data_IF_223611000405
#
_entry.id   IF_223611000405
#
_cell.length_a   1.000
_cell.length_b   1.000
_cell.length_c   1.000
_cell.angle_alpha   90.00
_cell.angle_beta   90.00
_cell.angle_gamma   90.00
#
_symmetry.space_group_name_H-M   'P 1'
#
loop_
_entity.id
_entity.type
_entity.pdbx_description
1 polymer ?
#
# COMPACT_ATOMS: atom_id res chain seq x y z
N UNK A 1 60.60 -0.63 19.26
CA UNK A 1 59.65 -1.29 19.92
C UNK A 1 58.10 -0.50 19.42
N UNK A 2 58.19 0.48 19.42
CA UNK A 2 57.00 1.40 19.36
C UNK A 2 56.13 1.41 18.42
N UNK A 3 57.05 1.39 16.70
CA UNK A 3 56.63 1.57 15.48
C UNK A 3 56.21 0.20 15.21
N UNK A 4 56.66 -1.16 15.64
CA UNK A 4 55.48 -2.14 14.85
C UNK A 4 54.53 -2.58 15.73
N UNK A 5 54.27 -2.40 16.95
CA UNK A 5 53.02 -2.17 17.94
C UNK A 5 51.67 -0.87 17.17
N UNK A 6 52.44 0.08 17.04
CA UNK A 6 51.53 1.31 16.03
C UNK A 6 50.77 0.28 14.88
N UNK A 7 51.79 0.10 13.87
CA UNK A 7 51.46 -0.65 12.51
C UNK A 7 50.49 -1.80 12.85
N UNK A 8 50.91 -2.54 13.86
CA UNK A 8 49.65 -3.70 14.19
C UNK A 8 48.35 -3.06 14.59
N UNK A 9 48.45 -2.15 15.45
CA UNK A 9 46.94 -1.49 15.80
C UNK A 9 45.93 -0.73 14.46
N UNK A 10 47.12 -0.03 14.05
CA UNK A 10 46.35 0.68 12.56
C UNK A 10 45.77 -0.88 11.85
N UNK A 11 46.49 -1.94 11.67
CA UNK A 11 46.00 -2.87 10.76
C UNK A 11 44.80 -3.67 11.50
N UNK A 12 44.62 -3.56 12.32
CA UNK A 12 43.87 -4.21 13.80
C UNK A 12 42.46 -3.31 13.10
N UNK A 13 42.92 -1.84 13.29
CA UNK A 13 41.46 -0.92 13.17
C UNK A 13 41.26 -0.77 11.68
N UNK A 14 42.01 -0.79 11.01
CA UNK A 14 41.64 -0.85 9.62
C UNK A 14 40.96 -2.34 9.38
N UNK A 15 41.31 -3.53 9.63
CA UNK A 15 40.64 -4.43 9.32
C UNK A 15 39.13 -4.34 10.24
N UNK A 16 39.19 -4.07 11.69
CA UNK A 16 37.83 -4.30 11.74
C UNK A 16 37.01 -3.57 11.75
N UNK A 17 37.25 -2.08 11.11
CA UNK A 17 36.61 -1.13 10.43
C UNK A 17 35.89 -1.59 9.25
N UNK A 18 36.91 -2.21 8.06
CA UNK A 18 36.22 -2.69 7.11
C UNK A 18 35.08 -3.90 7.19
N UNK A 19 35.69 -4.72 8.02
CA UNK A 19 34.45 -5.97 8.66
C UNK A 19 33.52 -5.09 9.10
N UNK A 20 33.55 -4.51 10.02
CA UNK A 20 32.20 -3.54 10.41
C UNK A 20 31.20 -3.08 8.90
N UNK A 21 32.01 -2.60 8.22
CA UNK A 21 31.57 -1.64 7.09
C UNK A 21 30.81 -2.76 5.93
N UNK A 22 31.58 -4.06 5.79
CA UNK A 22 30.95 -5.07 5.17
C UNK A 22 29.87 -5.43 5.30
N UNK A 23 29.36 -6.03 6.88
CA UNK A 23 28.77 -6.56 7.75
C UNK A 23 27.36 -5.44 7.68
N UNK A 24 28.06 -4.17 7.45
CA UNK A 24 26.38 -3.33 7.48
C UNK A 24 25.93 -3.12 6.44
N UNK A 25 26.66 -2.84 5.03
CA UNK A 25 26.34 -3.35 3.62
C UNK A 25 26.06 -4.56 3.30
N UNK A 26 26.03 -5.49 4.03
CA UNK A 26 25.44 -6.78 3.83
C UNK A 26 24.16 -6.39 4.40
N UNK A 27 23.95 -6.47 5.68
CA UNK A 27 22.68 -6.17 6.54
C UNK A 27 21.56 -5.07 5.74
N UNK A 28 22.26 -4.22 5.11
CA UNK A 28 21.57 -3.19 4.45
C UNK A 28 20.48 -3.68 2.86
N UNK A 29 21.79 -4.24 2.72
CA UNK A 29 20.73 -5.39 1.35
C UNK A 29 20.41 -6.09 1.65
N UNK A 30 20.38 -7.14 2.19
CA UNK A 30 19.52 -8.22 2.62
C UNK A 30 18.15 -7.63 3.32
N UNK A 31 18.19 -6.83 4.12
CA UNK A 31 16.83 -5.72 4.47
C UNK A 31 16.32 -5.08 3.18
N UNK A 32 16.81 -4.66 2.10
CA UNK A 32 16.37 -4.18 1.05
C UNK A 32 15.23 -5.09 0.27
N UNK A 33 16.12 -6.36 -0.12
CA UNK A 33 15.96 -7.65 -0.58
C UNK A 33 14.39 -8.05 0.01
N UNK A 34 14.79 -8.23 1.29
CA UNK A 34 13.09 -8.95 2.07
C UNK A 34 12.06 -7.77 2.49
N UNK A 35 12.56 -6.73 1.73
CA UNK A 35 11.01 -5.14 1.78
C UNK A 35 10.28 -5.50 0.39
N UNK A 36 11.52 -5.29 -0.68
CA UNK A 36 10.36 -5.49 -1.98
C UNK A 36 10.08 -6.59 -2.13
N UNK A 37 10.62 -8.26 -1.07
CA UNK A 37 10.30 -9.40 -1.99
C UNK A 37 8.95 -9.63 -0.79
N UNK A 38 8.80 -8.96 0.02
CA UNK A 38 7.50 -8.89 1.28
C UNK A 38 6.50 -7.93 -0.12
N UNK A 39 6.70 -7.43 -0.51
CA UNK A 39 6.11 -5.93 -1.67
C UNK A 39 5.51 -6.91 -2.21
N UNK A 40 6.05 -7.61 -3.41
CA UNK A 40 6.05 -8.74 -4.40
C UNK A 40 5.04 -9.73 -3.81
N UNK A 41 5.69 -10.37 -3.44
CA UNK A 41 4.38 -11.25 -2.83
C UNK A 41 2.68 -10.56 -2.46
N UNK A 42 2.49 -9.72 -1.89
CA UNK A 42 1.74 -8.54 -1.20
C UNK A 42 0.93 -8.02 -2.20
N UNK A 43 1.78 -7.45 -3.37
CA UNK A 43 1.18 -6.86 -4.67
C UNK A 43 0.77 -7.92 -5.64
N UNK A 44 1.08 -9.21 -5.85
CA UNK A 44 0.97 -10.31 -6.62
C UNK A 44 -0.11 -11.14 -6.14
N UNK A 45 -0.40 -11.00 -5.46
CA UNK A 45 -1.88 -11.37 -4.76
C UNK A 45 -2.78 -11.33 -4.91
N UNK A 46 -4.40 -11.61 -4.87
CA UNK A 46 -5.41 -11.02 -5.69
C UNK A 46 -6.22 -10.96 -4.30
N UNK A 47 -6.85 -9.49 -4.10
CA UNK A 47 -7.71 -9.32 -2.80
C UNK A 47 -8.34 -8.06 -2.98
N UNK A 48 -9.59 -7.28 -4.48
CA UNK A 48 -10.38 -6.85 -3.96
C UNK A 48 -11.37 -6.40 -2.98
N UNK A 49 -11.33 -4.69 -3.07
CA UNK A 49 -12.80 -4.98 -1.46
C UNK A 49 -13.71 -5.66 -1.52
N UNK A 50 -13.57 -6.34 -0.15
CA UNK A 50 -14.78 -7.20 0.40
C UNK A 50 -14.05 -8.82 0.18
N UNK A 51 -13.06 -8.82 -0.46
CA UNK A 51 -12.06 -10.43 -1.02
C UNK A 51 -10.67 -10.01 -0.59
N UNK A 52 -10.66 -9.87 0.71
CA UNK A 52 -9.25 -9.53 1.23
C UNK A 52 -8.47 -10.71 1.97
N UNK A 53 -9.02 -11.76 2.03
CA UNK A 53 -8.75 -13.65 2.05
C UNK A 53 -7.62 -13.32 2.25
N UNK A 54 -6.78 -13.48 1.04
CA UNK A 54 -5.46 -13.80 1.07
C UNK A 54 -4.13 -13.42 1.40
N UNK A 55 -4.49 -11.79 1.50
CA UNK A 55 -3.82 -10.54 1.65
C UNK A 55 -3.55 -10.34 2.97
N UNK A 56 -4.92 -10.95 3.88
CA UNK A 56 -4.95 -11.13 5.23
C UNK A 56 -4.08 -11.77 5.79
N UNK A 57 -4.30 -13.29 5.22
CA UNK A 57 -3.05 -14.46 5.84
C UNK A 57 -1.66 -13.98 5.16
N UNK A 58 -1.25 -13.24 4.21
CA UNK A 58 0.10 -12.99 4.59
C UNK A 58 0.28 -11.99 5.01
N UNK A 59 -0.29 -11.16 5.95
CA UNK A 59 -0.36 -9.93 6.34
C UNK A 59 -0.04 -10.79 8.38
N UNK A 60 -1.23 -11.77 8.03
CA UNK A 60 -1.49 -12.78 9.71
C UNK A 60 0.23 -13.52 10.09
N UNK A 61 0.69 -13.56 8.63
CA UNK A 61 1.75 -14.81 9.19
C UNK A 61 3.23 -13.59 9.03
N UNK A 62 3.34 -12.88 8.62
CA UNK A 62 3.87 -11.25 8.91
C UNK A 62 4.10 -11.23 10.31
N UNK A 63 2.53 -10.84 10.40
CA UNK A 63 2.79 -9.77 11.63
C UNK A 63 3.19 -11.01 13.01
N UNK A 64 2.25 -11.91 12.75
CA UNK A 64 1.99 -12.72 14.00
C UNK A 64 3.87 -13.35 14.86
N UNK A 65 5.05 -13.08 14.37
CA UNK A 65 6.20 -12.89 15.49
C UNK A 65 6.21 -12.30 15.95
N UNK A 66 5.89 -11.04 16.02
CA UNK A 66 6.25 -9.52 16.52
C UNK A 66 5.36 -8.98 17.06
N UNK A 67 4.15 -9.43 17.22
CA UNK A 67 2.71 -8.68 18.37
C UNK A 67 2.37 -9.96 19.35
N UNK A 68 2.06 -9.50 20.63
CA UNK A 68 1.65 -10.21 21.61
C UNK A 68 0.37 -10.69 21.46
N UNK A 69 -0.66 -10.13 20.80
CA UNK A 69 -2.01 -10.39 19.73
C UNK A 69 -2.21 -10.25 18.38
N UNK A 70 -3.18 -11.45 18.11
CA UNK A 70 -3.42 -10.90 16.69
C UNK A 70 -4.86 -11.50 16.57
N UNK A 71 -5.59 -10.43 15.94
CA UNK A 71 -7.07 -10.29 16.42
C UNK A 71 -7.68 -10.40 14.38
N UNK A 72 -8.99 -10.64 13.99
CA UNK A 72 -9.66 -10.54 12.43
C UNK A 72 -10.75 -10.07 13.18
N UNK A 73 -11.41 -8.72 13.06
CA UNK A 73 -12.38 -8.22 13.89
C UNK A 73 -13.73 -8.59 13.01
N UNK A 74 -14.90 -8.31 13.23
CA UNK A 74 -16.25 -8.88 12.31
C UNK A 74 -16.08 -8.45 11.04
N UNK A 75 -15.45 -7.03 10.40
CA UNK A 75 -15.52 -6.66 9.64
C UNK A 75 -14.34 -7.17 8.28
N UNK A 76 -13.76 -7.82 8.95
CA UNK A 76 -12.15 -8.76 8.53
C UNK A 76 -11.19 -7.66 8.39
N UNK A 77 -10.63 -6.99 9.54
CA UNK A 77 -9.70 -5.88 9.22
C UNK A 77 -9.00 -6.87 10.12
N UNK A 78 -7.57 -6.80 10.34
CA UNK A 78 -6.50 -7.52 10.82
C UNK A 78 -6.09 -6.78 11.65
N UNK A 79 -5.92 -7.18 13.54
CA UNK A 79 -5.35 -6.02 13.97
C UNK A 79 -4.19 -7.05 14.76
N UNK A 80 -2.85 -6.42 14.52
CA UNK A 80 -1.75 -6.90 15.39
C UNK A 80 -1.74 -6.47 16.56
N UNK A 81 -1.24 -6.17 18.06
CA UNK A 81 -1.02 -5.73 18.85
C UNK A 81 0.08 -6.19 19.83
N UNK A 82 0.86 -4.53 19.69
CA UNK A 82 2.61 -5.09 20.50
C UNK A 82 2.06 -4.09 21.75
N UNK A 83 2.16 -4.86 22.92
CA UNK A 83 2.07 -3.92 24.13
C UNK A 83 2.69 -3.22 24.78
N UNK A 84 2.66 -2.02 25.22
CA UNK A 84 3.41 -1.14 26.14
C UNK A 84 2.63 -0.37 26.86
N UNK A 85 3.20 0.51 27.65
CA UNK A 85 3.41 1.08 28.69
C UNK A 85 3.14 2.68 28.49
N UNK A 86 3.51 3.57 27.35
CA UNK A 86 3.04 4.49 27.32
C UNK A 86 1.89 4.65 26.50
N UNK A 87 1.78 6.35 25.36
CA UNK A 87 0.73 6.03 24.38
C UNK A 87 0.36 5.00 23.50
N UNK A 88 -1.10 4.65 23.26
CA UNK A 88 -1.30 4.06 21.92
C UNK A 88 -1.69 4.46 20.87
N UNK A 89 -0.48 4.18 19.73
CA UNK A 89 -1.30 4.17 18.02
C UNK A 89 -1.63 3.23 17.51
N UNK A 90 -1.75 3.75 16.63
CA UNK A 90 -2.58 2.53 15.18
C UNK A 90 -1.70 3.25 14.09
N UNK A 91 -1.49 2.49 13.35
CA UNK A 91 -0.80 2.05 12.31
C UNK A 91 -1.64 1.18 11.27
N UNK A 92 -2.22 2.18 10.32
CA UNK A 92 -3.51 1.91 9.57
C UNK A 92 -2.85 1.53 7.61
N UNK A 93 -3.23 0.62 7.82
CA UNK A 93 -3.10 0.05 5.88
C UNK A 93 -3.55 -0.31 5.42
N UNK A 94 -4.87 0.03 3.94
CA UNK A 94 -5.82 -0.82 3.77
C UNK A 94 -5.03 -2.16 3.03
N UNK A 95 -5.79 -3.31 3.02
CA UNK A 95 -5.60 -4.48 2.14
C UNK A 95 -6.40 -5.20 0.71
N UNK A 96 -7.09 -4.09 0.55
CA UNK A 96 -8.16 -4.37 -0.70
C UNK A 96 -7.20 -3.40 -1.45
N UNK A 97 -7.28 -3.79 -2.72
CA UNK A 97 -6.90 -3.37 -4.01
C UNK A 97 -8.27 -2.57 -4.92
N UNK A 98 -8.41 -1.73 -5.73
CA UNK A 98 -9.33 -2.05 -6.72
C UNK A 98 -9.57 -2.70 -7.88
N UNK A 99 -10.77 -3.15 -8.36
CA UNK A 99 -10.97 -4.16 -8.85
C UNK A 99 -12.33 -4.45 -9.65
N UNK A 100 -12.64 -5.59 -10.19
CA UNK A 100 -14.05 -5.46 -10.67
C UNK A 100 -14.78 -6.51 -10.45
N UNK A 101 -16.34 -6.59 -10.68
CA UNK A 101 -17.24 -7.45 -10.03
C UNK A 101 -17.89 -8.41 -10.74
N UNK A 102 -18.32 -9.30 -11.25
CA UNK A 102 -19.40 -9.56 -12.19
C UNK A 102 -20.84 -9.61 -11.98
N UNK A 103 -21.48 -8.41 -13.18
CA UNK A 103 -22.59 -8.01 -12.77
C UNK A 103 -23.23 -9.12 -13.03
N UNK A 104 -23.31 -9.34 -14.44
CA UNK A 104 -24.00 -10.44 -15.63
C UNK A 104 -23.40 -10.70 -16.53
N UNK A 105 -23.63 -12.65 -16.93
CA UNK A 105 -23.28 -13.74 -17.70
C UNK A 105 -24.24 -13.74 -18.72
N UNK A 106 -23.61 -13.33 -19.95
CA UNK A 106 -24.83 -13.49 -21.63
C UNK A 106 -25.02 -14.60 -22.10
N UNK A 107 -25.55 -14.90 -22.73
CA UNK A 107 -26.14 -16.33 -23.11
C UNK A 107 -24.98 -17.17 -23.73
N UNK A 108 -23.89 -16.17 -24.48
CA UNK A 108 -22.73 -16.64 -25.30
C UNK A 108 -21.24 -16.81 -24.04
N UNK A 109 -21.69 -16.18 -22.70
CA UNK A 109 -21.06 -16.10 -21.91
C UNK A 109 -19.74 -15.44 -21.32
N UNK A 110 -20.08 -13.93 -21.95
CA UNK A 110 -19.61 -13.25 -21.94
C UNK A 110 -19.61 -12.57 -20.63
N UNK A 111 -19.11 -12.08 -19.72
CA UNK A 111 -19.12 -11.05 -18.05
C UNK A 111 -19.48 -10.31 -18.60
N UNK A 112 -20.49 -9.47 -17.76
CA UNK A 112 -20.37 -7.93 -17.64
C UNK A 112 -20.31 -7.45 -16.29
N UNK A 113 -19.34 -6.46 -16.17
CA UNK A 113 -18.75 -6.22 -14.58
C UNK A 113 -19.07 -5.17 -14.21
N UNK A 114 -19.20 -4.57 -13.21
CA UNK A 114 -19.14 -3.20 -12.71
C UNK A 114 -17.49 -2.72 -11.73
N UNK A 115 -17.13 -1.69 -11.48
CA UNK A 115 -16.19 -1.59 -10.71
C UNK A 115 -16.21 -1.22 -9.49
N UNK A 116 -15.32 -1.92 -9.01
CA UNK A 116 -14.76 -2.01 -7.49
C UNK A 116 -13.79 -0.94 -7.35
N UNK A 117 -14.17 0.58 -6.86
CA UNK A 117 -12.99 1.56 -5.96
C UNK A 117 -12.82 2.66 -7.84
N UNK A 118 -11.64 2.93 -7.83
CA UNK A 118 -11.68 4.10 -8.43
C UNK A 118 -11.09 3.97 -9.64
N UNK A 119 -12.06 3.56 -10.96
CA UNK A 119 -11.49 3.21 -11.94
C UNK A 119 -11.46 4.33 -13.13
N UNK A 120 -10.57 4.12 -13.80
CA UNK A 120 -10.24 4.55 -15.02
C UNK A 120 -10.21 3.96 -15.99
N UNK A 121 -11.45 4.32 -16.78
CA UNK A 121 -11.99 3.24 -17.99
C UNK A 121 -10.82 2.92 -19.24
N UNK A 122 -10.04 4.16 -19.82
CA UNK A 122 -9.03 3.47 -20.63
C UNK A 122 -7.71 2.60 -20.77
N UNK A 123 -7.70 2.83 -18.75
CA UNK A 123 -6.72 1.59 -18.62
C UNK A 123 -7.35 0.11 -18.28
N UNK A 124 -8.53 -0.31 -18.53
CA UNK A 124 -9.12 -1.25 -18.03
C UNK A 124 -8.87 -2.14 -19.70
N UNK A 125 -9.44 -1.99 -20.85
CA UNK A 125 -9.21 -1.97 -22.24
C UNK A 125 -8.10 -3.02 -21.87
N UNK A 126 -8.51 -4.16 -23.03
CA UNK A 126 -7.33 -4.81 -23.14
C UNK A 126 -6.36 -5.48 -22.32
N UNK A 127 -6.61 -5.47 -20.89
CA UNK A 127 -6.41 -6.28 -20.00
C UNK A 127 -6.38 -7.27 -19.21
N UNK A 128 -5.74 -8.10 -18.80
CA UNK A 128 -5.61 -9.58 -18.44
C UNK A 128 -5.91 -9.50 -16.94
N UNK A 129 -7.01 -10.45 -16.98
CA UNK A 129 -7.35 -10.33 -15.51
C UNK A 129 -7.63 -12.09 -14.86
N UNK A 130 -7.92 -11.74 -13.89
CA UNK A 130 -8.01 -13.10 -13.05
C UNK A 130 -9.51 -13.14 -12.45
N UNK A 131 -10.60 -13.89 -12.61
CA UNK A 131 -11.96 -14.31 -12.11
C UNK A 131 -11.66 -15.01 -11.30
N UNK A 132 -11.67 -15.08 -9.95
CA UNK A 132 -11.90 -15.38 -8.70
C UNK A 132 -13.19 -16.31 -8.13
N UNK A 133 -13.16 -17.90 -8.84
CA UNK A 133 -14.10 -18.51 -8.80
C UNK A 133 -14.13 -19.37 -7.95
N UNK A 134 -14.92 -20.34 -7.24
CA UNK A 134 -15.09 -21.12 -6.57
C UNK A 134 -14.40 -22.12 -6.63
N UNK A 135 -14.05 -22.58 -7.93
CA UNK A 135 -13.01 -23.31 -8.60
C UNK A 135 -11.74 -23.37 -7.93
N UNK A 136 -11.44 -21.91 -8.21
CA UNK A 136 -10.42 -21.64 -8.54
C UNK A 136 -10.12 -20.32 -9.27
N UNK A 137 -8.65 -19.66 -9.70
CA UNK A 137 -8.95 -18.59 -10.32
C UNK A 137 -8.87 -18.97 -12.19
N UNK A 138 -9.71 -18.32 -12.73
CA UNK A 138 -9.94 -18.74 -14.03
C UNK A 138 -9.14 -16.93 -14.81
N UNK A 139 -8.07 -17.04 -15.50
CA UNK A 139 -8.01 -16.59 -16.61
C UNK A 139 -9.15 -15.61 -17.29
N UNK A 140 -9.13 -14.33 -17.93
CA UNK A 140 -10.08 -13.69 -18.86
C UNK A 140 -8.99 -12.36 -19.21
N UNK A 141 -10.11 -11.59 -20.32
CA UNK A 141 -9.81 -10.79 -21.02
C UNK A 141 -10.61 -9.80 -21.13
N UNK A 142 -10.33 -8.25 -20.83
CA UNK A 142 -11.14 -7.48 -21.13
C UNK A 142 -11.14 -7.09 -22.14
N UNK A 143 -12.76 -7.43 -23.04
CA UNK A 143 -12.76 -6.67 -24.37
C UNK A 143 -13.46 -5.91 -24.74
N UNK A 144 -13.79 -5.45 -25.97
CA UNK A 144 -14.80 -4.27 -26.34
C UNK A 144 -14.77 -4.52 -28.33
N UNK A 145 -16.01 -3.92 -28.35
CA UNK A 145 -15.79 -3.27 -29.98
C UNK A 145 -14.68 -3.29 -30.11
N UNK A 146 -14.53 -4.10 -31.55
CA UNK A 146 -13.27 -3.62 -32.33
C UNK A 146 -13.03 -2.31 -33.27
N UNK A 147 -12.27 -1.48 -33.49
CA UNK A 147 -12.10 -0.24 -33.70
C UNK A 147 -13.42 -0.31 -35.70
N UNK A 148 -12.36 -1.38 -35.85
CA UNK A 148 -12.84 -2.21 -37.65
C UNK A 148 -13.92 -2.03 -37.90
N UNK A 149 -15.10 -2.13 -36.76
CA UNK A 149 -16.79 -1.66 -36.97
C UNK A 149 -17.19 -1.23 -36.49
N UNK A 150 -16.57 -0.04 -35.56
CA UNK A 150 -17.01 1.19 -34.92
C UNK A 150 -17.27 1.86 -35.98
N UNK A 151 -18.48 3.15 -35.48
CA UNK A 151 -18.75 4.06 -36.33
C UNK A 151 -17.18 5.24 -36.22
N UNK A 152 -17.13 6.33 -37.37
CA UNK A 152 -15.76 7.19 -36.91
C UNK A 152 -16.08 8.16 -35.80
N UNK A 153 -17.15 8.61 -35.46
CA UNK A 153 -17.49 9.26 -34.58
C UNK A 153 -17.34 8.36 -32.91
N UNK A 154 -17.48 7.21 -32.98
CA UNK A 154 -17.28 6.64 -31.65
C UNK A 154 -15.75 5.96 -31.32
N UNK A 155 -14.91 6.00 -32.85
CA UNK A 155 -13.51 5.93 -32.29
C UNK A 155 -12.63 6.96 -32.01
N UNK A 156 -13.29 7.72 -31.74
CA UNK A 156 -12.87 9.57 -31.34
C UNK A 156 -13.48 9.59 -29.57
N UNK A 157 -14.37 8.69 -29.60
CA UNK A 157 -14.58 8.72 -27.73
C UNK A 157 -13.67 7.65 -26.96
N UNK A 158 -13.10 7.74 -25.83
CA UNK A 158 -12.79 6.40 -24.92
C UNK A 158 -14.11 5.69 -24.84
N UNK A 159 -13.23 4.13 -25.28
CA UNK A 159 -14.25 3.53 -24.74
C UNK A 159 -14.79 3.37 -23.36
N UNK A 160 -16.27 3.25 -22.43
CA UNK A 160 -16.28 3.21 -21.49
C UNK A 160 -16.64 1.62 -20.54
N UNK A 161 -16.60 1.67 -19.46
CA UNK A 161 -16.71 0.14 -18.90
C UNK A 161 -17.98 -0.28 -18.94
N UNK A 162 -18.97 0.55 -19.60
CA UNK A 162 -19.99 -0.26 -19.40
C UNK A 162 -20.06 -1.22 -21.23
N UNK A 163 -19.43 -0.62 -22.06
CA UNK A 163 -19.20 -1.26 -23.53
C UNK A 163 -17.84 -2.20 -23.34
N UNK A 164 -17.91 -2.77 -22.30
CA UNK A 164 -16.29 -3.89 -22.34
C UNK A 164 -17.58 -5.33 -21.40
N UNK A 165 -16.34 -6.48 -21.45
CA UNK A 165 -16.74 -7.71 -21.61
C UNK A 165 -15.70 -8.19 -20.81
N UNK A 166 -15.78 -9.32 -20.10
CA UNK A 166 -14.32 -10.26 -19.82
C UNK A 166 -14.85 -11.29 -20.43
N UNK A 167 -13.87 -12.13 -21.36
CA UNK A 167 -14.33 -12.81 -22.41
C UNK A 167 -12.99 -14.22 -21.58
N UNK A 168 -14.18 -15.30 -20.39
CA UNK A 168 -13.16 -16.03 -20.39
C UNK A 168 -13.41 -17.57 -21.09
N UNK A 169 -13.13 -17.37 -22.27
CA UNK A 169 -13.37 -18.48 -23.28
C UNK A 169 -14.47 -19.66 -23.20
N UNK A 170 -15.51 -19.14 -22.23
CA UNK A 170 -16.67 -19.71 -22.26
C UNK A 170 -17.65 -19.76 -23.55
N UNK A 171 -18.70 -20.37 -24.01
CA UNK A 171 -19.28 -20.92 -25.19
C UNK A 171 -20.86 -20.50 -25.16
N UNK A 172 -21.08 -21.00 -23.39
CA UNK A 172 -22.79 -19.96 -23.12
C UNK A 172 -22.47 -20.01 -21.48
N UNK A 173 -23.62 -19.43 -21.43
CA UNK A 173 -24.00 -18.93 -19.93
C UNK A 173 -24.09 -20.61 -18.83
N UNK A 174 -24.08 -21.06 -19.23
CA UNK A 174 -24.02 -22.63 -18.49
C UNK A 174 -22.52 -23.11 -18.53
N UNK A 175 -22.03 -22.87 -19.28
CA UNK A 175 -20.55 -23.14 -19.35
C UNK A 175 -19.75 -22.45 -18.41
N UNK A 176 -19.55 -20.96 -18.32
CA UNK A 176 -19.17 -19.84 -17.85
C UNK A 176 -19.53 -20.40 -15.86
N UNK A 177 -20.85 -20.67 -15.83
CA UNK A 177 -21.39 -21.72 -14.30
C UNK A 177 -20.76 -22.36 -14.14
N UNK A 178 -20.44 -23.49 -14.93
CA UNK A 178 -19.44 -24.55 -15.08
C UNK A 178 -18.62 -24.59 -14.47
N UNK A 179 -17.31 -23.34 -14.59
CA UNK A 179 -16.16 -23.11 -14.13
C UNK A 179 -16.29 -22.40 -12.83
N UNK A 180 -17.61 -22.57 -12.31
CA UNK A 180 -17.42 -21.49 -11.07
C UNK A 180 -18.01 -19.88 -11.04
N UNK A 181 -18.40 -19.59 -12.26
CA UNK A 181 -18.21 -17.85 -12.03
C UNK A 181 -19.88 -18.19 -12.19
N UNK A 182 -20.32 -16.61 -11.51
CA UNK A 182 -21.46 -16.42 -11.04
C UNK A 182 -21.30 -14.92 -10.91
N UNK A 183 -23.14 -14.26 -10.57
CA UNK A 183 -23.01 -12.83 -10.23
C UNK A 183 -22.40 -12.48 -9.00
N UNK A 184 -21.30 -11.26 -8.70
CA UNK A 184 -20.82 -11.01 -7.63
C UNK A 184 -18.74 -11.20 -7.42
N UNK A 185 -18.78 -13.05 -8.62
CA UNK A 185 -17.58 -13.46 -8.57
C UNK A 185 -16.70 -12.00 -8.70
N UNK A 186 -15.30 -11.89 -8.03
CA UNK A 186 -14.60 -10.77 -7.95
C UNK A 186 -13.87 -11.34 -9.02
N UNK A 187 -13.22 -9.73 -9.41
CA UNK A 187 -12.13 -10.27 -10.19
C UNK A 187 -11.10 -9.38 -10.75
N UNK A 188 -9.30 -9.61 -10.32
CA UNK A 188 -8.22 -8.57 -10.14
C UNK A 188 -7.55 -8.52 -11.40
N UNK A 189 -6.94 -7.50 -11.58
CA UNK A 189 -5.92 -7.53 -12.91
C UNK A 189 -4.71 -8.89 -12.58
N UNK A 190 -4.15 -9.27 -13.42
CA UNK A 190 -3.11 -10.36 -13.92
C UNK A 190 -2.34 -9.56 -14.33
N UNK A 191 -1.55 -8.94 -13.51
CA UNK A 191 0.30 -8.49 -13.66
C UNK A 191 0.60 -8.75 -12.74
N UNK A 192 2.09 -9.16 -12.57
CA UNK A 192 3.03 -9.37 -11.66
C UNK A 192 3.83 -8.37 -11.58
N UNK A 193 4.95 -8.29 -10.19
CA UNK A 193 5.78 -6.75 -10.13
C UNK A 193 7.12 -7.43 -11.03
N UNK A 194 7.77 -6.10 -11.57
CA UNK A 194 8.49 -6.51 -12.52
C UNK A 194 9.49 -5.17 -11.94
N UNK A 195 10.83 -5.42 -11.31
CA UNK A 195 12.20 -4.42 -12.17
C UNK A 195 12.11 -3.46 -13.12
N UNK A 196 11.96 -2.20 -12.82
CA UNK A 196 12.37 -1.26 -13.41
C UNK A 196 13.93 -0.66 -13.38
N UNK A 197 14.37 0.39 -14.39
CA UNK A 197 15.95 0.73 -14.39
C UNK A 197 15.74 1.91 -12.41
N UNK A 198 17.01 1.64 -12.31
CA UNK A 198 17.30 2.57 -11.09
C UNK A 198 16.45 2.62 -9.66
N UNK A 199 16.25 1.15 -9.33
CA UNK A 199 15.68 1.04 -8.31
C UNK A 199 13.81 0.95 -8.34
N UNK A 200 13.73 1.39 -9.01
CA UNK A 200 12.34 1.50 -9.41
C UNK A 200 12.00 -0.17 -9.50
N UNK A 201 10.11 -0.20 -9.51
CA UNK A 201 9.47 -1.52 -9.48
C UNK A 201 7.92 -1.12 -10.07
N UNK A 202 7.78 -1.90 -10.86
CA UNK A 202 6.01 -1.61 -11.25
C UNK A 202 5.54 -3.03 -11.57
N UNK A 203 4.15 -2.68 -10.85
CA UNK A 203 3.16 -4.15 -10.59
C UNK A 203 2.10 -3.36 -10.37
N UNK A 204 0.93 -4.00 -10.07
CA UNK A 204 -0.18 -4.06 -9.74
C UNK A 204 -0.33 -3.31 -8.22
N UNK A 205 -1.35 -2.69 -7.74
CA UNK A 205 -1.85 -2.67 -6.50
C UNK A 205 -1.09 -2.21 -4.97
N UNK A 206 0.31 -1.34 -5.64
CA UNK A 206 1.16 -1.37 -4.52
C UNK A 206 0.05 0.44 -3.55
N UNK A 207 -0.87 0.63 -4.19
CA UNK A 207 -1.97 0.88 -3.87
C UNK A 207 -3.02 0.11 -3.09
N UNK A 208 -2.85 -0.27 -1.77
CA UNK A 208 -1.69 0.05 -1.06
C UNK A 208 -0.98 -1.35 -0.17
N UNK A 209 -0.53 -2.09 -1.09
CA UNK A 209 0.40 -3.38 -0.76
C UNK A 209 1.68 -2.87 -0.64
N UNK A 210 1.98 -1.98 -0.57
CA UNK A 210 3.25 -0.65 -0.41
C UNK A 210 2.87 -0.48 1.58
N UNK A 211 2.05 0.15 1.75
CA UNK A 211 1.56 -0.06 3.12
C UNK A 211 1.72 -1.15 3.68
N UNK A 212 0.86 -2.19 3.27
CA UNK A 212 1.33 -3.27 3.75
C UNK A 212 2.48 -3.50 4.01
N UNK A 213 3.41 -3.68 2.97
CA UNK A 213 5.00 -4.42 2.83
C UNK A 213 5.48 -2.98 4.39
N UNK A 214 5.66 -1.99 4.66
CA UNK A 214 5.86 -1.10 5.15
C UNK A 214 6.03 -1.44 6.47
N UNK A 215 4.31 -1.88 6.99
CA UNK A 215 3.65 -2.17 8.29
C UNK A 215 4.43 -3.50 8.64
N UNK A 216 4.63 -4.23 7.95
CA UNK A 216 5.28 -5.91 8.29
C UNK A 216 6.61 -5.52 8.72
N UNK A 217 7.40 -4.51 7.96
CA UNK A 217 8.97 -4.77 8.25
C UNK A 217 9.39 -3.75 9.31
N UNK A 218 8.20 -2.30 9.96
CA UNK A 218 8.26 -1.67 10.88
C UNK A 218 8.04 -2.52 12.51
N UNK A 219 6.90 -3.03 11.99
CA UNK A 219 6.24 -4.27 13.00
C UNK A 219 8.09 -5.23 13.50
N UNK A 220 8.65 -5.64 12.39
CA UNK A 220 9.80 -6.10 12.70
C UNK A 220 10.99 -5.85 12.83
N UNK A 221 11.24 -4.68 12.85
CA UNK A 221 12.44 -3.92 13.19
C UNK A 221 12.18 -3.04 14.99
N UNK A 222 10.65 -3.12 14.97
CA UNK A 222 10.52 -2.86 16.34
C UNK A 222 10.49 -3.99 17.65
N UNK A 223 10.19 -5.08 17.11
CA UNK A 223 10.40 -6.35 17.65
C UNK A 223 12.04 -5.84 18.67
N UNK A 224 12.96 -6.25 18.18
CA UNK A 224 14.12 -5.55 18.88
C UNK A 224 14.51 -4.30 19.58
N UNK A 225 13.63 -3.74 19.48
CA UNK A 225 13.41 -2.04 20.14
C UNK A 225 12.93 -2.00 21.41
N UNK A 226 13.39 -1.54 22.70
CA UNK A 226 12.62 -0.63 23.77
C UNK A 226 11.79 0.18 23.38
N UNK A 227 10.28 -0.18 23.21
CA UNK A 227 9.32 0.87 22.92
C UNK A 227 8.41 1.50 23.80
N UNK A 228 7.64 2.31 24.60
CA UNK A 228 6.78 2.42 25.78
C UNK A 228 5.87 2.37 24.82
N UNK A 229 5.49 2.64 23.68
CA UNK A 229 3.92 2.58 23.23
C UNK A 229 3.70 1.36 22.44
N UNK A 230 1.81 1.60 23.11
CA UNK A 230 1.03 0.17 22.54
C UNK A 230 1.05 0.37 21.28
N UNK A 231 1.30 -0.47 20.43
CA UNK A 231 1.32 -0.28 18.74
C UNK A 231 0.38 -1.40 18.52
N UNK A 232 -0.85 -0.79 17.51
CA UNK A 232 -1.86 -0.89 16.76
C UNK A 232 -1.24 -1.52 15.38
N UNK A 233 -0.95 -2.46 15.06
CA UNK A 233 -0.72 -2.64 13.09
C UNK A 233 -2.09 -3.49 12.82
N UNK A 234 -2.84 -2.13 12.12
CA UNK A 234 -3.78 -2.38 11.46
C UNK A 234 -3.83 -2.51 9.94
N UNK A 235 -4.23 -4.15 9.31
CA UNK A 235 -4.63 -3.66 7.76
C UNK A 235 -6.23 -3.78 8.18
N UNK A 236 -6.62 -2.68 7.35
CA UNK A 236 -7.97 -2.32 7.17
C UNK A 236 -8.51 -3.05 5.59
N UNK A 237 -9.87 -3.03 5.58
CA UNK A 237 -10.62 -3.75 4.65
C UNK A 237 -11.53 -2.69 4.42
N UNK A 238 -11.71 -2.92 2.47
CA UNK A 238 -12.37 -1.64 1.69
C UNK A 238 -12.15 -0.43 2.07
N UNK A 239 -10.79 0.32 2.03
CA UNK A 239 -10.90 0.96 1.95
C UNK A 239 -11.57 2.35 0.79
N UNK A 240 -10.71 1.68 -0.40
CA UNK A 240 -11.40 2.03 -1.64
C UNK A 240 -12.85 2.08 -2.00
N UNK A 241 -13.37 1.70 -1.16
CA UNK A 241 -14.90 1.99 -1.17
C UNK A 241 -15.49 2.26 0.12
N UNK A 242 -14.97 3.28 0.58
CA UNK A 242 -15.33 4.00 1.49
C UNK A 242 -14.72 4.00 2.62
N UNK A 243 -13.59 3.52 2.93
CA UNK A 243 -12.84 4.01 4.67
C UNK A 243 -13.58 2.57 5.46
N UNK A 244 -14.03 1.78 4.82
CA UNK A 244 -15.17 0.84 5.92
C UNK A 244 -14.40 0.39 7.00
N UNK A 245 -13.46 -0.25 7.04
CA UNK A 245 -12.46 -0.79 7.97
C UNK A 245 -11.71 0.13 8.86
N UNK A 246 -11.67 0.84 8.30
CA UNK A 246 -10.62 1.89 8.98
C UNK A 246 -12.03 2.89 10.11
N UNK A 247 -12.77 3.18 10.11
CA UNK A 247 -13.97 3.57 10.94
C UNK A 247 -13.95 2.26 12.14
N UNK A 248 -14.65 1.10 11.91
CA UNK A 248 -14.83 0.25 12.95
C UNK A 248 -12.84 -0.24 13.60
N UNK A 249 -11.82 -0.48 13.37
CA UNK A 249 -11.01 -0.69 13.98
C UNK A 249 -10.88 0.22 14.65
N UNK A 250 -10.39 1.20 14.38
CA UNK A 250 -10.54 3.14 15.06
C UNK A 250 -11.04 3.03 16.09
N UNK A 251 -12.89 2.79 16.11
CA UNK A 251 -14.05 2.79 17.08
C UNK A 251 -13.53 1.79 18.24
N UNK A 252 -12.87 0.78 17.59
CA UNK A 252 -12.91 -0.24 18.53
C UNK A 252 -11.62 -0.32 19.64
N UNK A 253 -10.57 0.21 18.60
CA UNK A 253 -9.02 0.00 19.54
C UNK A 253 -8.83 1.57 20.59
N UNK A 254 -9.92 2.57 19.92
CA UNK A 254 -9.67 4.07 20.57
C UNK A 254 -8.18 4.50 20.77
N UNK A 255 -7.36 4.46 20.02
CA UNK A 255 -5.59 4.92 19.83
C UNK A 255 -5.80 6.74 20.27
N UNK A 256 -4.81 6.51 20.93
CA UNK A 256 -4.25 8.02 21.69
C UNK A 256 -3.93 8.96 20.10
N UNK A 257 -3.22 8.11 19.39
CA UNK A 257 -2.57 8.52 17.90
C UNK A 257 -2.47 7.56 16.72
N UNK A 258 -3.15 8.48 15.48
CA UNK A 258 -2.89 7.48 14.62
C UNK A 258 -2.15 7.82 13.43
N UNK A 259 -1.53 6.96 12.44
CA UNK A 259 -1.28 7.38 11.11
C UNK A 259 -1.66 6.23 9.99
N UNK A 260 -2.12 6.82 9.04
CA UNK A 260 -2.20 5.99 8.03
C UNK A 260 -1.11 5.59 7.05
N UNK A 261 -1.02 4.93 6.59
CA UNK A 261 0.40 4.88 5.76
C UNK A 261 -0.27 3.93 4.57
N UNK A 262 -0.36 4.38 3.46
CA UNK A 262 -0.96 4.55 1.94
C UNK A 262 0.40 5.36 0.90
N UNK A 263 -0.47 5.60 0.01
CA UNK A 263 0.09 6.02 -1.69
C UNK A 263 -0.44 7.50 -1.71
N UNK A 264 0.79 7.94 -2.53
CA UNK A 264 0.24 9.58 -3.12
C UNK A 264 1.03 9.87 -4.22
N UNK A 265 -0.04 10.87 -5.08
CA UNK A 265 0.18 11.15 -6.96
C UNK A 265 1.61 11.55 -6.63
N UNK A 266 2.26 11.20 -7.79
CA UNK A 266 3.50 11.73 -7.89
C UNK A 266 3.23 12.84 -9.36
N UNK A 267 4.00 13.74 -8.96
CA UNK A 267 4.27 14.86 -9.78
C UNK A 267 5.58 14.68 -10.83
N UNK A 268 6.54 14.18 -10.71
CA UNK A 268 7.80 14.01 -11.72
C UNK A 268 7.74 13.17 -12.77
N UNK A 269 6.13 12.88 -13.22
CA UNK A 269 5.96 12.13 -14.64
C UNK A 269 5.50 13.25 -15.59
N UNK A 270 5.44 12.96 -17.47
CA UNK A 270 4.74 14.72 -18.30
C UNK A 270 4.07 14.20 -17.85
N UNK A 271 3.26 15.34 -18.29
CA UNK A 271 1.56 15.59 -17.81
C UNK A 271 0.93 16.09 -16.87
N UNK A 272 1.88 16.41 -16.19
CA UNK A 272 1.45 16.70 -14.61
C UNK A 272 2.11 18.17 -14.00
N UNK A 273 1.30 19.24 -13.94
CA UNK A 273 2.62 20.11 -13.52
C UNK A 273 2.93 20.22 -12.15
N UNK A 274 3.77 21.13 -11.25
CA UNK A 274 4.66 20.79 -9.67
C UNK A 274 3.26 21.38 -9.36
N UNK A 275 2.10 22.27 -9.50
CA UNK A 275 1.28 22.87 -8.81
C UNK A 275 0.35 22.13 -8.44
N UNK A 276 0.05 20.77 -9.42
CA UNK A 276 -1.18 20.04 -9.27
C UNK A 276 -0.61 19.03 -8.47
N UNK A 277 0.73 18.72 -8.33
CA UNK A 277 1.75 17.26 -7.66
C UNK A 277 2.85 18.02 -7.44
N UNK A 278 3.21 18.20 -6.28
CA UNK A 278 4.28 18.62 -5.65
C UNK A 278 5.70 17.71 -5.73
N UNK A 279 5.27 16.58 -5.02
CA UNK A 279 5.90 15.49 -4.44
C UNK A 279 6.44 14.38 -5.65
N UNK A 280 7.67 14.02 -5.47
CA UNK A 280 8.54 12.96 -6.54
C UNK A 280 8.77 12.12 -6.08
N UNK A 281 9.25 11.08 -6.79
CA UNK A 281 9.71 10.07 -6.39
C UNK A 281 11.25 9.95 -5.95
N UNK A 282 12.03 8.78 -5.04
CA UNK A 282 13.22 9.05 -4.87
C UNK A 282 14.00 9.84 -3.85
N UNK A 283 12.86 11.06 -3.80
CA UNK A 283 13.02 12.10 -2.37
C UNK A 283 12.29 12.04 -0.99
N UNK A 284 12.00 10.78 -1.03
CA UNK A 284 11.83 10.17 0.40
C UNK A 284 9.75 9.90 0.61
N UNK A 285 9.58 9.37 1.75
CA UNK A 285 8.39 9.34 2.17
C UNK A 285 7.32 10.88 2.46
N UNK A 286 6.10 10.69 2.15
CA UNK A 286 5.60 11.99 2.53
C UNK A 286 4.49 11.69 3.78
N UNK A 287 4.82 13.16 3.93
CA UNK A 287 3.95 13.63 5.36
C UNK A 287 2.45 14.20 5.00
N UNK A 288 1.47 14.10 5.14
CA UNK A 288 -0.11 14.38 4.33
C UNK A 288 -0.02 15.38 5.81
N UNK A 289 -0.19 16.91 5.22
CA UNK A 289 -0.36 18.07 5.99
C UNK A 289 -1.95 18.48 6.04
N UNK A 290 -2.73 18.29 4.61
CA UNK A 290 -3.79 18.31 4.56
C UNK A 290 -4.12 17.50 3.52
N UNK A 291 -5.38 16.88 2.98
CA UNK A 291 -6.15 16.04 2.02
C UNK A 291 -7.62 16.79 1.22
N UNK A 292 -7.66 16.57 0.13
CA UNK A 292 -9.25 16.56 0.01
C UNK A 292 -9.03 18.21 -0.04
N UNK A 293 -8.43 18.84 -0.35
CA UNK A 293 -8.63 20.43 0.07
C UNK A 293 -9.35 20.93 1.83
N UNK A 294 -8.88 19.43 2.45
CA UNK A 294 -9.20 19.77 4.01
C UNK A 294 -10.47 19.30 4.54
N UNK A 295 -11.23 18.47 3.32
CA UNK A 295 -12.33 17.74 3.03
C UNK A 295 -12.35 16.45 3.64
N UNK A 296 -11.07 16.33 3.88
CA UNK A 296 -10.38 14.74 4.19
C UNK A 296 -10.15 14.98 5.57
N UNK A 297 -8.74 15.17 5.42
CA UNK A 297 -7.93 15.11 6.78
C UNK A 297 -7.57 16.33 6.65
N UNK A 298 -7.13 17.43 8.00
CA UNK A 298 -6.12 18.28 8.11
C UNK A 298 -5.61 17.41 9.40
N UNK A 299 -4.20 16.99 9.20
CA UNK A 299 -3.47 16.41 10.14
C UNK A 299 -3.13 17.77 11.22
N UNK A 300 -2.95 16.92 12.31
CA UNK A 300 -2.90 17.76 13.90
C UNK A 300 -1.42 18.29 13.61
N UNK A 301 -1.42 19.35 14.22
CA UNK A 301 -0.34 20.71 14.26
C UNK A 301 0.75 19.45 15.35
N UNK A 302 0.46 18.74 16.19
CA UNK A 302 1.35 17.97 17.07
C UNK A 302 1.95 16.88 16.47
N UNK A 303 1.33 16.32 15.73
CA UNK A 303 1.69 14.94 14.93
C UNK A 303 2.59 15.33 13.47
N UNK A 304 2.23 16.35 12.88
CA UNK A 304 3.50 17.11 12.19
C UNK A 304 4.87 17.56 12.19
N UNK A 305 4.72 18.23 14.04
CA UNK A 305 5.97 18.33 14.61
C UNK A 305 6.74 17.30 14.69
N UNK A 306 5.89 16.38 15.32
CA UNK A 306 6.62 14.89 15.90
C UNK A 306 7.26 14.11 14.77
N UNK A 307 6.54 14.26 13.69
CA UNK A 307 7.07 13.27 12.62
C UNK A 307 8.41 14.13 11.62
N UNK A 308 7.85 15.46 11.77
CA UNK A 308 9.06 16.27 10.82
C UNK A 308 10.34 16.55 11.69
N UNK A 309 10.12 16.80 13.21
CA UNK A 309 11.40 16.80 14.02
C UNK A 309 12.40 15.53 13.97
N UNK A 310 11.13 14.22 14.25
CA UNK A 310 12.27 12.98 13.70
C UNK A 310 12.87 12.72 12.52
N UNK A 311 11.84 13.48 11.65
CA UNK A 311 13.05 13.07 10.33
C UNK A 311 14.14 13.52 9.89
N UNK A 312 14.35 14.99 10.32
CA UNK A 312 14.76 15.77 10.50
C UNK A 312 16.47 15.17 11.21
N UNK A 313 16.20 14.91 13.06
CA UNK A 313 17.10 14.33 14.10
C UNK A 313 17.42 13.54 13.20
N UNK A 314 17.01 12.04 12.11
CA UNK A 314 17.54 11.12 12.13
C UNK A 314 17.94 11.18 10.76
N UNK A 315 17.63 12.73 10.10
CA UNK A 315 18.51 12.52 8.59
C UNK A 315 17.44 11.71 7.48
N UNK A 316 16.12 11.33 7.67
CA UNK A 316 15.76 10.90 6.86
C UNK A 316 14.52 11.60 6.33
N UNK A 317 14.87 11.78 4.50
CA UNK A 317 14.32 12.49 3.21
C UNK A 317 12.77 11.93 3.58
N UNK A 318 12.13 13.60 3.87
CA UNK A 318 10.52 13.53 3.81
C UNK A 318 10.18 14.51 2.44
N UNK A 319 8.93 15.03 1.97
CA UNK A 319 8.20 16.00 1.57
C UNK A 319 6.71 15.59 2.51
N UNK A 320 6.45 16.78 2.59
CA UNK A 320 5.20 17.75 3.29
C UNK A 320 4.17 18.01 1.36
N UNK A 321 2.96 17.47 2.09
CA UNK A 321 2.45 17.06 0.66
C UNK A 321 0.73 17.81 1.54
N UNK A 322 0.13 19.02 0.44
CA UNK A 322 -1.30 19.43 0.66
C UNK A 322 -2.03 19.22 -0.64
N UNK A 323 -2.69 18.41 -0.55
CA UNK A 323 -3.21 17.98 -1.73
C UNK A 323 -5.06 17.92 -2.11
N UNK A 324 -5.30 18.14 -3.21
CA UNK A 324 -6.37 18.77 -3.85
C UNK A 324 -8.10 17.54 -3.72
N UNK A 325 -7.10 16.23 -3.78
CA UNK A 325 -7.83 15.14 -4.08
C UNK A 325 -7.48 13.96 -3.45
N UNK A 326 -8.22 13.42 -3.22
CA UNK A 326 -7.92 11.61 -2.19
C UNK A 326 -8.11 11.71 -1.37
N UNK A 327 -8.16 10.85 -0.28
CA UNK A 327 -8.41 10.78 1.04
C UNK A 327 -7.90 9.09 1.59
N UNK A 328 -7.45 9.13 2.86
CA UNK A 328 -7.14 7.61 3.69
C UNK A 328 -8.17 7.07 4.33
N UNK A 329 -7.76 6.20 5.11
CA UNK A 329 -8.11 5.43 6.04
C UNK A 329 -7.90 7.11 7.32
N UNK A 330 -6.82 7.63 7.53
CA UNK A 330 -6.72 8.62 8.08
C UNK A 330 -7.97 9.71 8.52
N UNK A 331 -8.96 9.67 7.04
CA UNK A 331 -9.75 10.74 6.91
C UNK A 331 -11.04 9.64 7.58
N UNK A 332 -11.23 8.50 8.08
CA UNK A 332 -11.85 7.64 9.18
C UNK A 332 -11.62 7.91 10.09
N UNK A 333 -10.48 7.68 10.79
CA UNK A 333 -9.98 7.73 11.98
C UNK A 333 -10.00 9.04 12.62
N UNK A 334 -9.79 9.63 12.07
CA UNK A 334 -9.42 11.33 13.02
C UNK A 334 -10.79 11.80 13.34
N UNK A 335 -11.78 11.37 12.64
CA UNK A 335 -13.50 11.28 13.09
C UNK A 335 -14.07 10.63 14.31
N UNK A 336 -13.19 9.45 14.75
CA UNK A 336 -13.42 8.70 15.66
C UNK A 336 -13.82 9.00 16.69
N UNK A 337 -15.01 8.77 17.64
CA UNK A 337 -15.18 8.91 19.07
C UNK A 337 -15.14 10.21 18.77
N UNK A 338 -14.10 11.12 20.00
CA UNK A 338 -13.80 12.62 20.09
C UNK A 338 -13.03 13.02 19.56
N UNK A 339 -12.42 12.52 18.73
CA UNK A 339 -11.18 12.55 17.51
C UNK A 339 -10.14 11.92 18.06
N UNK A 340 -9.65 11.68 16.97
CA UNK A 340 -8.03 11.15 17.27
C UNK A 340 -6.84 11.97 16.32
N UNK A 341 -6.11 12.64 16.70
CA UNK A 341 -4.52 13.06 16.20
C UNK A 341 -4.22 12.41 14.81
N UNK A 342 -3.95 12.76 14.36
CA UNK A 342 -3.82 11.54 13.09
C UNK A 342 -3.15 12.21 11.60
N UNK A 343 -2.47 11.66 10.86
CA UNK A 343 -1.95 12.23 9.74
C UNK A 343 -1.50 11.29 9.04
N UNK A 344 -0.88 11.33 7.76
CA UNK A 344 -0.61 10.13 6.38
C UNK A 344 0.79 10.54 6.07
N UNK A 345 1.38 9.04 6.38
CA UNK A 345 2.93 8.62 5.36
C UNK A 345 2.47 8.14 4.54
N UNK A 346 2.82 8.83 3.15
CA UNK A 346 2.33 8.39 1.86
C UNK A 346 3.91 7.71 0.75
N UNK A 347 4.06 6.64 -0.02
CA UNK A 347 5.13 6.48 -0.94
C UNK A 347 4.07 7.10 -2.07
N UNK A 348 5.38 7.67 -2.79
CA UNK A 348 5.17 8.78 -3.96
C UNK A 348 4.77 7.11 -4.97
N UNK A 349 3.65 7.10 -5.69
CA UNK A 349 3.46 6.25 -6.59
C UNK A 349 3.24 7.17 -8.34
N UNK A 350 3.55 6.72 -9.20
CA UNK A 350 3.10 6.87 -10.49
C UNK A 350 1.77 6.19 -10.83
N UNK A 351 0.97 6.64 -11.46
CA UNK A 351 -0.07 5.78 -12.22
C UNK A 351 -1.24 5.26 -11.33
N UNK A 352 -1.21 5.57 -10.45
CA UNK A 352 -2.02 5.10 -9.15
C UNK A 352 -3.57 4.84 -9.67
N UNK A 353 -4.10 3.50 -9.25
CA UNK A 353 -5.07 2.90 -9.74
C UNK A 353 -5.08 2.80 -11.46
N UNK A 354 -4.46 2.14 -11.49
CA UNK A 354 -4.00 1.76 -12.93
C UNK A 354 -3.39 0.05 -12.70
N UNK A 355 -3.16 -1.05 -13.83
CA UNK A 355 -2.58 -2.11 -13.42
C UNK A 355 -1.17 -2.14 -13.70
N UNK A 356 -0.84 -0.91 -13.34
CA UNK A 356 1.12 -0.56 -13.90
C UNK A 356 1.51 0.48 -13.33
N UNK A 357 1.47 0.56 -11.60
CA UNK A 357 1.89 1.64 -10.66
C UNK A 357 3.28 1.20 -10.38
N UNK A 358 4.14 2.28 -10.44
CA UNK A 358 5.68 2.65 -10.27
C UNK A 358 5.94 3.60 -8.83
N UNK A 359 6.65 2.59 -7.94
CA UNK A 359 7.20 3.11 -6.89
C UNK A 359 8.73 3.08 -7.00
N UNK A 360 9.26 3.69 -6.15
CA UNK A 360 11.13 3.59 -5.68
C UNK A 360 11.32 3.42 -4.64
N UNK A 361 11.93 1.65 -4.50
CA UNK A 361 12.55 1.24 -3.61
C UNK A 361 12.65 2.03 -2.51
N UNK A 362 13.81 3.23 -2.61
CA UNK A 362 13.94 3.87 -1.73
C UNK A 362 12.99 5.34 -0.67
N UNK A 363 11.82 5.12 -0.96
CA UNK A 363 11.05 5.92 -0.60
C UNK A 363 10.39 5.07 0.15
N UNK A 364 9.92 3.71 -0.82
CA UNK A 364 9.28 2.90 0.64
C UNK A 364 9.95 2.43 2.06
N UNK A 365 11.14 2.71 1.52
CA UNK A 365 12.10 2.69 2.61
C UNK A 365 12.29 4.09 3.75
N UNK A 366 12.47 4.98 3.07
CA UNK A 366 12.30 5.67 3.70
C UNK A 366 10.58 6.04 4.56
N UNK A 367 9.83 5.55 4.21
CA UNK A 367 8.46 5.76 5.53
C UNK A 367 8.61 4.41 6.52
N UNK A 368 9.50 3.37 5.98
CA UNK A 368 9.97 2.66 7.43
C UNK A 368 10.69 2.94 8.02
N UNK A 369 11.64 3.78 7.65
CA UNK A 369 12.58 4.24 8.45
C UNK A 369 12.21 5.72 9.61
N UNK A 370 11.17 6.43 8.77
CA UNK A 370 10.36 7.51 9.37
C UNK A 370 9.44 6.68 10.65
N UNK A 371 8.61 5.84 10.37
CA UNK A 371 7.60 5.33 10.93
C UNK A 371 8.54 4.54 12.50
N UNK A 372 9.50 3.74 12.05
CA UNK A 372 10.32 3.22 13.50
C UNK A 372 10.76 4.27 14.15
N UNK A 373 11.16 5.25 13.57
CA UNK A 373 12.25 5.80 14.34
C UNK A 373 10.61 6.95 14.91
N UNK A 374 9.83 7.63 14.54
CA UNK A 374 8.51 8.22 15.16
C UNK A 374 8.30 7.10 16.20
N UNK A 375 7.86 6.19 16.07
CA UNK A 375 7.74 5.05 17.48
C UNK A 375 8.53 5.30 18.08
N UNK A 376 9.76 4.90 17.97
CA UNK A 376 10.60 5.54 19.33
C UNK A 376 10.26 6.48 20.32
N UNK A 377 10.77 7.67 19.55
CA UNK A 377 10.43 8.94 20.29
C UNK A 377 8.68 9.61 20.56
N UNK A 378 7.83 8.65 20.53
CA UNK A 378 6.34 9.38 21.06
C UNK A 378 6.66 9.31 21.91
N UNK A 379 6.74 8.97 22.89
CA UNK A 379 7.09 9.26 24.32
C UNK A 379 7.43 10.61 25.07
N UNK A 380 7.82 11.46 24.13
CA UNK A 380 8.39 12.62 24.22
C UNK A 380 7.37 13.41 23.47
N UNK A 381 6.41 13.39 22.95
CA UNK A 381 5.19 14.07 22.54
C UNK A 381 4.19 14.09 23.04
N UNK A 382 3.60 12.61 23.28
CA UNK A 382 2.40 12.32 23.64
C UNK A 382 2.47 11.63 25.01
#
# INVERSE_FOLDING_TARGET
MNSFIFMLLLYIYIYTSNSYYLSSISKKRLYMEQLIDSLKRLSNAHGISGHEDSIRAIMEAGLKPYVDELTTDKMGNLIGTRKGSGPSIMIATHMDEIGLMVQYIDDKGFLKFVKIGGWFDPTLHSQRVMVHTKHGPVPGVIGSKPPHVMKEEDRKRPVKSEDMFIDVGATSREDAEKMGIGIGTPVSMDREVVALANGKITGKAFDNRAGCAILLEVMRQLADKNIKATVYAVGTVQEEVGLKGARTSAFSLDPDIALAVDTTISGDHPGIDKKDAAVEQGKGGVITVADASGRGLIASPKVLKWLTETADLKHIPYQLEVGDGGTTDATAIHLTKTGIPSSVISVVTRYIHSPVEVVDTVDVKACVDLLVSSIETIDKYF
#
